data_IF_500858889757
#
_entry.id   IF_500858889757
#
_cell.length_a   1.000
_cell.length_b   1.000
_cell.length_c   1.000
_cell.angle_alpha   90.00
_cell.angle_beta   90.00
_cell.angle_gamma   90.00
#
_symmetry.space_group_name_H-M   'P 1'
#
loop_
_entity.id
_entity.type
_entity.pdbx_description
1 polymer ?
#
# COMPACT_ATOMS: atom_id res chain seq x y z
N UNK A 1 -11.65 12.28 -24.32
CA UNK A 1 -10.34 12.04 -23.85
C UNK A 1 -9.12 12.73 -24.19
N UNK A 2 -8.54 13.35 -23.21
CA UNK A 2 -7.12 14.36 -23.51
C UNK A 2 -6.37 13.50 -23.62
N UNK A 3 -5.32 13.87 -24.45
CA UNK A 3 -3.79 12.79 -24.39
C UNK A 3 -3.28 13.78 -24.13
N UNK A 4 -2.35 13.36 -23.14
CA UNK A 4 -1.02 14.41 -23.27
C UNK A 4 0.29 13.31 -23.50
N UNK A 5 1.43 14.04 -24.05
CA UNK A 5 2.70 13.04 -24.28
C UNK A 5 3.82 13.22 -23.07
N UNK A 6 4.34 11.80 -22.64
CA UNK A 6 5.11 11.76 -21.31
C UNK A 6 6.63 11.07 -21.98
N UNK A 7 7.23 11.86 -22.03
CA UNK A 7 8.53 10.96 -22.44
C UNK A 7 9.60 9.98 -21.54
N UNK A 8 9.85 8.71 -21.97
CA UNK A 8 10.11 7.45 -20.98
C UNK A 8 10.96 7.13 -21.59
N UNK A 9 12.14 7.03 -20.54
CA UNK A 9 13.61 5.35 -21.01
C UNK A 9 12.73 4.90 -21.97
N UNK A 10 13.29 4.19 -22.68
CA UNK A 10 13.74 2.90 -23.76
C UNK A 10 14.04 1.63 -22.66
N UNK A 11 14.38 2.08 -21.43
CA UNK A 11 14.06 0.83 -20.60
C UNK A 11 12.91 0.69 -19.90
N UNK A 12 12.70 1.62 -19.95
CA UNK A 12 11.19 1.81 -19.28
C UNK A 12 10.11 0.88 -19.92
N UNK A 13 10.51 1.69 -21.16
CA UNK A 13 9.40 1.05 -22.30
C UNK A 13 9.52 -0.52 -22.20
N UNK A 14 11.08 -0.92 -22.58
CA UNK A 14 11.19 -2.39 -22.14
C UNK A 14 10.37 -3.00 -21.31
N UNK A 15 10.60 -2.42 -19.65
CA UNK A 15 9.38 -3.18 -18.73
C UNK A 15 8.27 -2.90 -18.86
N UNK A 16 7.82 -2.24 -19.22
CA UNK A 16 6.02 -1.68 -19.68
C UNK A 16 6.28 -3.10 -20.83
N UNK A 17 6.65 -3.10 -21.81
CA UNK A 17 6.31 -4.29 -22.74
C UNK A 17 6.12 -5.98 -22.16
N UNK A 18 7.09 -6.13 -21.15
CA UNK A 18 7.30 -7.34 -20.36
C UNK A 18 5.99 -7.52 -19.50
N UNK A 19 5.60 -6.23 -18.67
CA UNK A 19 4.72 -6.36 -17.66
C UNK A 19 2.96 -6.59 -18.43
N UNK A 20 2.86 -6.40 -19.83
CA UNK A 20 2.16 -6.40 -20.29
C UNK A 20 1.43 -7.80 -20.31
N UNK A 21 -0.02 -7.90 -19.42
CA UNK A 21 -0.72 -9.39 -19.01
C UNK A 21 -1.75 -9.96 -20.12
N UNK A 22 -1.61 -8.80 -21.36
CA UNK A 22 -2.10 -9.66 -22.87
C UNK A 22 -1.68 -8.93 -23.76
N UNK A 23 -1.43 -9.58 -25.47
CA UNK A 23 -0.89 -8.79 -26.23
C UNK A 23 -1.20 -7.32 -26.63
N UNK A 24 -2.34 -7.25 -26.78
CA UNK A 24 -3.64 -6.26 -27.34
C UNK A 24 -3.51 -4.71 -25.85
N UNK A 25 -3.12 -4.74 -24.84
CA UNK A 25 -2.62 -4.39 -23.31
C UNK A 25 -2.57 -2.72 -23.75
N UNK A 26 -3.14 -2.02 -23.72
CA UNK A 26 -2.52 -0.33 -24.21
C UNK A 26 -1.75 0.35 -22.40
N UNK A 27 -0.66 0.87 -23.56
CA UNK A 27 0.32 1.38 -22.01
C UNK A 27 -0.45 2.15 -20.94
N UNK A 28 -1.74 3.01 -21.45
CA UNK A 28 -2.51 4.04 -20.81
C UNK A 28 -3.09 2.98 -19.56
N UNK A 29 -4.43 1.79 -20.31
CA UNK A 29 -4.95 0.90 -19.04
C UNK A 29 -3.58 0.22 -18.34
N UNK A 30 -2.36 0.03 -18.62
CA UNK A 30 -1.45 -0.80 -17.67
C UNK A 30 -1.07 0.25 -16.66
N UNK A 31 -0.51 1.54 -17.15
CA UNK A 31 0.08 2.56 -16.33
C UNK A 31 -1.36 3.44 -15.13
N UNK A 32 -2.66 3.50 -15.74
CA UNK A 32 -3.44 2.90 -14.84
C UNK A 32 -3.43 2.37 -13.82
N UNK A 33 -3.43 0.76 -14.29
CA UNK A 33 -4.39 -0.14 -13.20
C UNK A 33 -2.83 -0.18 -11.90
N UNK A 34 -1.38 0.06 -12.70
CA UNK A 34 0.20 0.46 -11.80
C UNK A 34 -0.47 1.49 -10.80
N UNK A 35 -0.64 2.46 -11.45
CA UNK A 35 -1.20 3.75 -10.57
C UNK A 35 -1.87 3.54 -9.77
N UNK A 36 -2.97 3.03 -10.24
CA UNK A 36 -4.54 2.72 -8.79
C UNK A 36 -3.58 2.17 -7.66
N UNK A 37 -3.24 1.40 -7.85
CA UNK A 37 -2.47 -0.05 -6.89
C UNK A 37 -1.81 0.85 -5.93
N UNK A 38 -0.93 1.38 -6.58
CA UNK A 38 0.42 2.08 -6.26
C UNK A 38 -0.60 3.13 -5.18
N UNK A 39 -1.14 4.26 -5.40
CA UNK A 39 -1.69 5.10 -4.72
C UNK A 39 -2.76 4.33 -3.67
N UNK A 40 -3.29 3.01 -3.87
CA UNK A 40 -4.21 2.41 -2.59
C UNK A 40 -2.94 1.75 -1.58
N UNK A 41 -1.96 1.52 -1.84
CA UNK A 41 -0.80 1.04 -1.08
C UNK A 41 -0.44 1.61 -0.44
N UNK A 42 -0.09 3.22 -0.81
CA UNK A 42 -0.16 4.49 -0.04
C UNK A 42 -0.77 4.85 0.99
N UNK A 43 -2.36 4.68 0.84
CA UNK A 43 -3.19 5.47 1.11
C UNK A 43 -3.31 4.10 3.19
N UNK A 44 -3.10 2.99 2.50
CA UNK A 44 -3.51 1.57 3.42
C UNK A 44 -1.86 1.81 4.29
N UNK A 45 -1.05 2.01 3.96
CA UNK A 45 0.39 1.91 4.88
C UNK A 45 0.30 3.28 5.54
N UNK A 46 -0.22 4.12 5.32
CA UNK A 46 -0.40 5.24 5.80
C UNK A 46 -1.47 5.54 7.07
N UNK A 47 -2.61 4.45 6.88
CA UNK A 47 -3.65 4.17 7.58
C UNK A 47 -3.16 3.25 8.93
N UNK A 48 -2.54 2.25 8.39
CA UNK A 48 -2.31 1.52 9.52
C UNK A 48 -1.04 1.38 10.50
N UNK A 49 0.20 2.18 9.72
CA UNK A 49 1.09 2.94 10.25
C UNK A 49 0.66 3.98 11.41
N UNK A 50 -0.22 4.69 11.30
CA UNK A 50 -0.80 5.72 11.82
C UNK A 50 -2.11 4.88 13.00
N UNK A 51 -2.09 3.70 12.54
CA UNK A 51 -3.26 3.12 13.39
C UNK A 51 -2.69 2.29 14.63
N UNK A 52 -1.66 1.73 14.11
CA UNK A 52 -1.04 0.77 15.09
C UNK A 52 0.18 2.10 16.22
N UNK A 53 0.45 2.97 16.10
CA UNK A 53 1.16 3.90 16.69
C UNK A 53 -0.16 4.59 17.78
N UNK A 54 -0.75 4.82 17.62
CA UNK A 54 -2.08 4.88 18.36
C UNK A 54 -2.57 4.20 19.24
N UNK A 55 -2.62 2.69 18.99
CA UNK A 55 -2.76 1.76 19.40
C UNK A 55 -2.23 1.18 20.70
N UNK A 56 -1.02 1.59 20.43
CA UNK A 56 0.43 1.05 21.57
C UNK A 56 0.22 1.57 22.85
N UNK A 57 -0.10 2.96 22.78
CA UNK A 57 -0.15 3.31 24.06
C UNK A 57 -1.51 3.10 25.04
N UNK A 58 -2.78 2.36 24.15
CA UNK A 58 -3.91 1.67 25.00
C UNK A 58 -3.74 0.51 24.78
N UNK A 59 -3.49 -0.18 23.98
CA UNK A 59 -2.74 -1.50 24.70
C UNK A 59 -1.62 -1.59 25.45
N UNK A 60 -0.99 -0.69 25.85
CA UNK A 60 -0.29 -1.00 27.08
C UNK A 60 -0.87 -0.27 28.38
N UNK A 61 -2.15 0.08 28.10
CA UNK A 61 -3.01 0.66 29.17
C UNK A 61 -3.98 -0.55 29.42
N UNK A 62 -4.41 -1.10 28.42
CA UNK A 62 -5.82 -2.46 28.86
C UNK A 62 -4.23 -3.44 28.94
N UNK A 63 -2.92 -3.91 29.25
CA UNK A 63 -2.08 -4.79 29.12
C UNK A 63 -0.63 -4.47 30.12
N UNK A 64 -0.79 -5.01 30.85
CA UNK A 64 0.32 -4.77 31.78
C UNK A 64 -0.50 -3.88 33.02
N UNK A 65 -1.56 -4.31 33.51
CA UNK A 65 -1.86 -3.41 34.61
C UNK A 65 -2.25 -4.55 35.63
N UNK A 66 -2.48 -3.99 36.85
CA UNK A 66 -2.50 -4.51 38.03
C UNK A 66 -3.62 -6.15 38.06
N UNK A 67 -4.65 -6.06 37.19
CA UNK A 67 -5.87 -7.11 37.12
C UNK A 67 -4.78 -8.17 36.44
N UNK A 68 -4.26 -7.77 35.28
CA UNK A 68 -3.41 -8.82 34.35
C UNK A 68 -2.54 -9.58 35.44
N UNK A 69 -1.45 -8.89 36.51
CA UNK A 69 -1.17 -9.82 37.39
C UNK A 69 -1.89 -10.76 38.26
N UNK A 70 -3.17 -10.78 38.20
CA UNK A 70 -3.89 -10.95 39.44
C UNK A 70 -4.41 -12.58 38.45
N UNK A 71 -4.61 -12.12 37.15
CA UNK A 71 -5.07 -13.38 35.98
C UNK A 71 -3.90 -14.08 35.79
N UNK A 72 -2.38 -14.12 35.98
CA UNK A 72 -1.67 -14.87 35.64
C UNK A 72 -1.19 -15.88 36.73
N UNK A 73 -1.39 -15.39 38.11
CA UNK A 73 -1.43 -16.41 39.21
C UNK A 73 -2.58 -16.87 39.33
N UNK A 74 -3.96 -17.35 38.97
CA UNK A 74 -5.14 -17.94 39.36
C UNK A 74 -4.55 -19.40 38.78
#
# INVERSE_FOLDING_TARGET
MEKTTVLLEKETVNMLKKAKEYPRQTYDNLIKQMTSFFINLKKKNQYDEFLHKIQQPKMKELWGNKEDEEWENA
#
